data_IF_413234530217
#
_entry.id   IF_413234530217
#
_cell.length_a   1.000
_cell.length_b   1.000
_cell.length_c   1.000
_cell.angle_alpha   90.00
_cell.angle_beta   90.00
_cell.angle_gamma   90.00
#
_symmetry.space_group_name_H-M   'P 1'
#
loop_
_entity.id
_entity.type
_entity.pdbx_description
1 polymer ?
#
# COMPACT_ATOMS: atom_id res chain seq x y z
N UNK A 1 -15.03 62.21 11.75
CA UNK A 1 -14.54 60.94 11.20
C UNK A 1 -14.49 59.62 12.08
N UNK A 2 -15.83 59.20 12.47
CA UNK A 2 -16.41 58.31 11.60
C UNK A 2 -15.70 56.85 11.83
N UNK A 3 -16.34 56.00 12.95
CA UNK A 3 -15.98 55.02 13.14
C UNK A 3 -16.35 53.75 12.18
N UNK A 4 -17.08 54.18 11.06
CA UNK A 4 -17.08 53.36 9.87
C UNK A 4 -15.90 53.32 9.24
N UNK A 5 -15.05 54.43 9.23
CA UNK A 5 -13.31 54.42 8.19
C UNK A 5 -12.75 53.75 9.33
N UNK A 6 -12.54 53.50 10.64
CA UNK A 6 -11.63 52.71 11.24
C UNK A 6 -12.24 51.28 11.48
N UNK A 7 -13.54 50.80 11.50
CA UNK A 7 -13.90 49.62 10.76
C UNK A 7 -13.90 48.97 9.64
N UNK A 8 -13.64 49.78 8.56
CA UNK A 8 -13.69 49.87 6.79
C UNK A 8 -11.80 49.01 6.92
N UNK A 9 -11.00 50.29 7.77
CA UNK A 9 -9.85 49.87 7.62
C UNK A 9 -9.44 48.57 8.38
N UNK A 10 -9.64 48.14 9.27
CA UNK A 10 -9.56 46.84 10.58
C UNK A 10 -9.67 46.01 9.46
N UNK A 11 -11.11 46.14 8.76
CA UNK A 11 -11.60 44.57 7.83
C UNK A 11 -10.47 44.44 6.68
N UNK A 12 -10.32 45.57 6.06
CA UNK A 12 -9.53 45.69 4.76
C UNK A 12 -7.82 44.58 5.05
N UNK A 13 -7.51 45.46 6.35
CA UNK A 13 -6.14 44.77 7.03
C UNK A 13 -6.66 43.39 7.25
N UNK A 14 -7.25 42.89 8.31
CA UNK A 14 -8.11 41.22 8.44
C UNK A 14 -7.82 40.79 6.86
N UNK A 15 -8.60 41.34 6.22
CA UNK A 15 -8.45 40.68 5.03
C UNK A 15 -7.40 40.22 3.84
N UNK A 16 -6.50 41.59 4.20
CA UNK A 16 -4.87 41.63 3.84
C UNK A 16 -4.15 40.03 4.03
N UNK A 17 -4.14 40.25 5.55
CA UNK A 17 -3.55 39.39 6.44
C UNK A 17 -3.68 37.89 6.58
N UNK A 18 -5.40 37.45 6.04
CA UNK A 18 -5.73 36.54 5.40
C UNK A 18 -5.00 35.99 4.45
N UNK A 19 -5.08 37.08 2.95
CA UNK A 19 -4.61 36.57 1.81
C UNK A 19 -2.78 36.17 1.98
N UNK A 20 -2.30 37.09 2.72
CA UNK A 20 -0.78 36.68 3.02
C UNK A 20 -0.48 35.61 3.48
N UNK A 21 -1.46 35.54 4.94
CA UNK A 21 -1.46 33.54 5.38
C UNK A 21 -1.48 32.58 4.29
N UNK A 22 -2.64 32.70 3.33
CA UNK A 22 -2.68 31.89 2.25
C UNK A 22 -1.65 31.37 1.11
N UNK A 23 -1.20 32.91 0.72
CA UNK A 23 -0.43 32.93 -0.09
C UNK A 23 0.90 32.46 0.09
N UNK A 24 1.51 32.52 1.68
CA UNK A 24 2.09 32.15 2.70
C UNK A 24 2.44 30.26 2.82
N UNK A 25 1.12 30.16 2.73
CA UNK A 25 1.25 28.21 2.58
C UNK A 25 0.98 28.19 1.97
N UNK A 26 1.02 28.11 0.58
CA UNK A 26 0.97 28.06 -0.91
C UNK A 26 2.24 28.27 -1.28
N UNK A 27 2.92 29.39 -1.57
CA UNK A 27 4.53 29.49 -1.48
C UNK A 27 5.04 28.87 -0.59
N UNK A 28 5.34 28.13 1.16
CA UNK A 28 5.51 27.63 1.43
C UNK A 28 5.88 25.89 1.46
N UNK A 29 4.58 25.49 0.56
CA UNK A 29 4.50 24.28 0.03
C UNK A 29 5.40 23.86 -1.45
N UNK A 30 6.00 24.70 -2.10
CA UNK A 30 7.01 24.49 -3.06
C UNK A 30 8.32 24.84 -3.08
N UNK A 31 8.51 25.20 -1.14
CA UNK A 31 10.22 24.76 -0.54
C UNK A 31 10.29 23.79 0.28
N UNK A 32 10.57 22.44 -0.58
CA UNK A 32 10.98 21.70 -0.29
C UNK A 32 12.50 21.86 -0.35
N UNK A 33 13.61 22.07 0.27
CA UNK A 33 15.06 22.09 -0.08
C UNK A 33 15.63 21.02 -0.29
N UNK A 34 15.78 20.27 -1.55
CA UNK A 34 16.45 19.29 -1.87
C UNK A 34 16.23 19.76 -3.25
N UNK A 35 17.52 20.14 -4.02
CA UNK A 35 18.09 20.72 -5.49
C UNK A 35 18.79 19.49 -5.65
N UNK A 36 17.77 19.12 -7.48
CA UNK A 36 19.07 18.76 -8.26
C UNK A 36 19.68 17.39 -7.90
N UNK A 37 19.18 16.25 -8.29
CA UNK A 37 19.88 15.50 -9.70
C UNK A 37 18.63 14.11 -10.15
N UNK A 38 18.76 13.85 -11.08
CA UNK A 38 17.76 12.58 -11.65
C UNK A 38 16.39 13.29 -12.01
N UNK A 39 16.09 12.89 -13.06
CA UNK A 39 14.65 12.24 -13.09
C UNK A 39 14.64 11.07 -13.54
N UNK A 40 14.48 10.32 -11.89
CA UNK A 40 14.06 8.76 -12.10
C UNK A 40 12.73 8.97 -11.46
N UNK A 41 12.13 7.63 -11.57
CA UNK A 41 11.29 7.23 -10.99
C UNK A 41 11.10 7.03 -9.36
N UNK A 42 10.95 8.01 -8.72
CA UNK A 42 11.45 8.23 -7.23
C UNK A 42 10.67 7.27 -6.41
N UNK A 43 11.52 6.21 -5.70
CA UNK A 43 11.12 5.33 -4.98
C UNK A 43 10.15 6.05 -3.89
N UNK A 44 8.79 5.39 -3.94
CA UNK A 44 7.50 6.26 -2.66
C UNK A 44 8.54 5.87 -1.46
N UNK A 45 8.94 7.12 -0.69
CA UNK A 45 9.69 7.35 0.69
C UNK A 45 9.32 6.15 1.56
N UNK A 46 8.49 5.64 1.95
CA UNK A 46 8.13 4.52 2.70
C UNK A 46 7.20 2.89 2.26
N UNK A 47 8.20 2.59 1.18
CA UNK A 47 7.90 1.33 0.65
C UNK A 47 8.84 0.10 1.24
N UNK A 48 8.19 -1.07 1.08
CA UNK A 48 8.80 -2.29 0.95
C UNK A 48 10.36 -2.51 -0.24
N UNK A 49 9.88 -1.77 -1.04
CA UNK A 49 11.43 -1.32 -2.25
C UNK A 49 12.13 -0.53 -1.52
N UNK A 50 12.75 -0.18 -0.61
CA UNK A 50 13.91 0.79 -0.09
C UNK A 50 14.17 -0.07 0.99
N UNK A 51 13.92 -0.68 1.42
CA UNK A 51 14.16 -2.08 2.37
C UNK A 51 14.71 -2.68 1.32
N UNK A 52 14.55 -3.39 0.39
CA UNK A 52 14.96 -4.36 -0.59
C UNK A 52 16.30 -3.98 -0.92
N UNK A 53 16.12 -2.36 -1.99
CA UNK A 53 17.88 -1.68 -1.91
C UNK A 53 18.79 -1.62 -1.19
N UNK A 54 18.39 -1.06 0.18
CA UNK A 54 19.30 -1.38 1.30
C UNK A 54 19.95 -2.38 1.46
N UNK A 55 19.10 -3.46 1.65
CA UNK A 55 19.58 -4.64 1.95
C UNK A 55 20.63 -5.80 0.85
N UNK A 56 20.28 -5.16 -0.40
CA UNK A 56 21.01 -5.97 -1.18
C UNK A 56 21.99 -4.75 -1.92
N UNK A 57 22.15 -3.96 -1.20
CA UNK A 57 23.05 -3.06 -1.52
C UNK A 57 23.39 -2.49 -3.19
N UNK A 58 21.68 -2.39 -3.84
CA UNK A 58 22.29 -1.87 -5.12
C UNK A 58 22.99 -0.91 -5.55
N UNK A 59 23.61 -1.18 -6.57
CA UNK A 59 23.97 -0.19 -7.26
C UNK A 59 23.43 1.14 -7.75
N UNK A 60 23.50 2.37 -8.39
CA UNK A 60 22.70 2.81 -9.13
C UNK A 60 21.94 2.37 -10.44
N UNK A 61 22.58 1.46 -11.25
CA UNK A 61 22.41 1.15 -12.42
C UNK A 61 20.98 -0.06 -11.61
N UNK A 62 21.21 -0.89 -10.87
CA UNK A 62 20.56 -2.10 -10.13
C UNK A 62 19.41 -1.26 -9.65
N UNK A 63 18.99 -0.10 -8.82
CA UNK A 63 18.02 0.21 -8.51
C UNK A 63 17.39 0.76 -9.50
N UNK A 64 17.48 1.69 -11.07
CA UNK A 64 16.44 2.24 -11.98
C UNK A 64 16.13 0.42 -12.61
N UNK A 65 16.32 -0.65 -12.85
CA UNK A 65 16.03 -1.55 -13.26
C UNK A 65 15.07 -2.42 -12.44
N UNK A 66 15.62 -2.45 -11.27
CA UNK A 66 14.74 -2.65 -9.66
C UNK A 66 13.10 -2.09 -9.55
N UNK A 67 13.53 -0.56 -9.69
CA UNK A 67 12.61 -0.18 -9.84
C UNK A 67 11.27 0.10 -11.14
N UNK A 68 11.36 -0.44 -11.87
CA UNK A 68 11.24 -0.68 -13.48
C UNK A 68 10.24 -1.98 -13.17
N UNK A 69 10.81 -2.67 -12.35
CA UNK A 69 10.57 -4.35 -12.00
C UNK A 69 9.38 -4.08 -10.90
N UNK A 70 9.73 -3.15 -9.99
CA UNK A 70 8.36 -2.84 -8.92
C UNK A 70 7.12 -2.38 -9.77
N UNK A 71 7.31 -1.50 -10.59
CA UNK A 71 6.49 -0.34 -11.33
C UNK A 71 5.55 -1.79 -12.14
N UNK A 72 6.14 -2.60 -12.92
CA UNK A 72 5.12 -3.82 -13.16
C UNK A 72 4.59 -4.36 -12.50
N UNK A 73 4.86 -4.84 -11.35
CA UNK A 73 4.64 -5.93 -10.66
C UNK A 73 3.34 -5.45 -9.80
N UNK A 74 3.07 -4.06 -9.39
CA UNK A 74 2.41 -3.34 -8.95
C UNK A 74 1.72 -3.28 -9.82
N UNK A 75 1.56 -2.71 -10.77
CA UNK A 75 0.53 -3.06 -11.98
C UNK A 75 -0.50 -4.47 -12.29
N UNK A 76 0.61 -5.12 -12.10
CA UNK A 76 -0.06 -7.09 -12.65
C UNK A 76 -1.26 -6.64 -11.17
N UNK A 77 -0.31 -6.81 -9.89
CA UNK A 77 -0.90 -7.06 -8.60
C UNK A 77 -2.16 -6.17 -8.44
N UNK A 78 -2.34 -4.76 -9.42
CA UNK A 78 -3.26 -4.66 -9.13
C UNK A 78 -4.68 -4.90 -9.89
N UNK A 79 -4.29 -4.93 -11.32
CA UNK A 79 -5.50 -5.69 -11.81
C UNK A 79 -6.14 -6.87 -11.26
N UNK A 80 -4.53 -8.31 -11.07
CA UNK A 80 -5.45 -9.29 -10.15
C UNK A 80 -6.20 -9.01 -8.95
N UNK A 81 -5.66 -7.81 -8.68
CA UNK A 81 -6.41 -7.63 -6.93
C UNK A 81 -8.08 -7.32 -7.31
N UNK A 82 -7.97 -6.45 -8.82
CA UNK A 82 -9.30 -5.78 -8.94
C UNK A 82 -10.08 -7.12 -9.22
N UNK A 83 -9.77 -8.17 -10.01
CA UNK A 83 -10.23 -8.88 -10.57
C UNK A 83 -11.05 -10.00 -9.31
N UNK A 84 -9.90 -10.21 -8.41
CA UNK A 84 -10.59 -10.97 -7.16
C UNK A 84 -11.07 -10.30 -6.68
N UNK A 85 -11.59 -9.00 -6.15
CA UNK A 85 -12.42 -8.58 -6.11
C UNK A 85 -13.96 -8.31 -6.31
N UNK A 86 -13.98 -7.99 -7.94
CA UNK A 86 -15.01 -8.66 -8.71
C UNK A 86 -15.64 -9.73 -8.42
N UNK A 87 -15.12 -10.39 -8.28
CA UNK A 87 -15.30 -12.28 -8.39
C UNK A 87 -15.82 -12.24 -7.43
N UNK A 88 -15.62 -11.91 -5.91
CA UNK A 88 -15.79 -12.18 -4.39
C UNK A 88 -16.96 -11.34 -4.54
N UNK A 89 -17.69 -10.04 -4.95
CA UNK A 89 -18.93 -9.14 -5.31
C UNK A 89 -19.61 -10.21 -5.72
N UNK A 90 -19.44 -10.67 -6.80
CA UNK A 90 -20.17 -12.04 -7.81
C UNK A 90 -20.61 -13.28 -6.90
N UNK A 91 -19.28 -13.37 -6.22
CA UNK A 91 -19.66 -14.44 -5.27
C UNK A 91 -20.90 -14.51 -4.40
N UNK A 92 -20.20 -13.46 -3.40
CA UNK A 92 -21.70 -13.04 -2.24
C UNK A 92 -22.86 -12.69 -3.20
N UNK A 93 -22.84 -12.10 -3.94
CA UNK A 93 -23.95 -11.96 -4.41
C UNK A 93 -24.80 -13.49 -4.89
N UNK A 94 -24.29 -14.57 -5.10
CA UNK A 94 -24.85 -15.81 -5.12
C UNK A 94 -25.98 -15.62 -4.06
N UNK A 95 -25.72 -15.33 -2.66
CA UNK A 95 -26.70 -15.68 -1.32
C UNK A 95 -27.99 -14.89 -2.27
N UNK A 96 -28.42 -14.11 -2.72
CA UNK A 96 -29.35 -13.79 -3.40
C UNK A 96 -30.25 -14.69 -3.78
N UNK A 97 -29.46 -15.96 -4.52
CA UNK A 97 -30.08 -16.21 -5.86
C UNK A 97 -30.74 -18.04 -4.76
N UNK A 98 -31.82 -18.43 -5.37
CA UNK A 98 -32.48 -19.78 -4.93
C UNK A 98 -31.44 -20.89 -5.10
N UNK A 99 -30.80 -21.07 -6.51
CA UNK A 99 -30.14 -22.19 -6.83
C UNK A 99 -28.20 -22.03 -7.55
N UNK A 100 -27.77 -21.59 -6.74
CA UNK A 100 -26.56 -21.04 -7.28
C UNK A 100 -25.40 -21.98 -7.44
N UNK A 101 -25.46 -23.43 -7.12
CA UNK A 101 -24.57 -24.22 -6.98
C UNK A 101 -23.56 -24.62 -8.24
N UNK A 102 -24.06 -24.39 -9.44
CA UNK A 102 -23.31 -24.48 -10.74
C UNK A 102 -22.34 -23.33 -10.77
N UNK A 103 -23.28 -21.81 -10.47
CA UNK A 103 -22.12 -20.64 -10.96
C UNK A 103 -21.56 -20.84 -9.84
N UNK A 104 -21.97 -20.86 -8.23
CA UNK A 104 -20.97 -20.93 -7.14
C UNK A 104 -19.49 -21.69 -7.38
N UNK A 105 -19.81 -23.08 -7.89
CA UNK A 105 -18.39 -24.07 -8.18
C UNK A 105 -17.26 -23.27 -9.31
N UNK A 106 -18.20 -22.58 -10.42
CA UNK A 106 -17.35 -21.69 -11.18
C UNK A 106 -16.20 -20.78 -10.43
N UNK A 107 -17.39 -19.65 -9.87
CA UNK A 107 -16.77 -18.23 -9.08
C UNK A 107 -15.52 -18.94 -8.14
N UNK A 108 -15.29 -20.27 -7.04
CA UNK A 108 -14.55 -20.45 -6.17
C UNK A 108 -13.31 -20.39 -7.12
N UNK A 109 -13.73 -21.62 -8.67
CA UNK A 109 -12.51 -21.86 -9.38
C UNK A 109 -11.43 -20.77 -10.03
N UNK A 110 -12.17 -19.75 -10.53
CA UNK A 110 -11.91 -18.48 -10.90
C UNK A 110 -11.04 -17.10 -9.69
N UNK A 111 -11.87 -17.59 -8.55
CA UNK A 111 -11.19 -16.80 -7.31
C UNK A 111 -9.48 -17.79 -6.99
N UNK A 112 -9.41 -18.69 -6.82
CA UNK A 112 -8.46 -20.12 -6.76
C UNK A 112 -7.44 -19.71 -7.86
N UNK A 113 -7.67 -19.83 -9.16
CA UNK A 113 -6.79 -18.84 -10.04
C UNK A 113 -6.29 -17.99 -10.19
N UNK A 114 -6.96 -16.60 -9.62
CA UNK A 114 -6.44 -15.65 -9.40
C UNK A 114 -5.51 -15.82 -8.13
N UNK A 115 -5.65 -16.40 -6.55
CA UNK A 115 -4.77 -16.55 -5.87
C UNK A 115 -3.65 -16.83 -6.49
N UNK A 116 -3.37 -18.42 -7.37
CA UNK A 116 -2.54 -18.55 -7.90
C UNK A 116 -1.87 -17.75 -9.21
N UNK A 117 -2.38 -16.76 -10.02
CA UNK A 117 -1.19 -15.97 -10.11
C UNK A 117 -0.68 -15.34 -9.46
N UNK A 118 -1.40 -14.00 -8.65
CA UNK A 118 -0.59 -13.77 -7.52
C UNK A 118 0.59 -14.28 -6.94
N UNK A 119 0.54 -15.82 -6.82
CA UNK A 119 1.49 -16.67 -6.19
C UNK A 119 2.87 -16.42 -7.34
N UNK A 120 2.19 -17.02 -8.11
CA UNK A 120 3.46 -16.98 -9.49
C UNK A 120 4.06 -15.80 -10.16
N UNK A 121 3.11 -14.12 -10.00
CA UNK A 121 3.80 -13.25 -10.12
C UNK A 121 4.82 -12.71 -8.99
N UNK A 122 4.49 -13.29 -7.81
CA UNK A 122 5.45 -13.08 -6.84
C UNK A 122 6.58 -13.92 -7.10
N UNK A 123 6.65 -15.14 -7.13
CA UNK A 123 7.37 -16.08 -7.50
C UNK A 123 8.36 -15.42 -8.46
N UNK A 124 7.76 -15.08 -9.71
CA UNK A 124 9.01 -14.06 -10.58
C UNK A 124 9.40 -12.94 -10.54
N UNK A 125 8.78 -11.77 -9.61
CA UNK A 125 9.01 -10.98 -9.35
C UNK A 125 10.63 -11.16 -8.67
N UNK A 126 10.73 -11.88 -7.66
CA UNK A 126 11.96 -12.48 -6.85
C UNK A 126 12.51 -12.77 -7.24
N UNK A 127 11.88 -13.97 -8.74
CA UNK A 127 13.53 -14.26 -9.50
C UNK A 127 14.16 -13.34 -10.26
N UNK A 128 13.45 -12.28 -10.66
CA UNK A 128 14.08 -11.00 -11.58
C UNK A 128 14.79 -10.38 -10.73
N UNK A 129 14.42 -9.92 -9.20
CA UNK A 129 15.38 -9.72 -8.23
C UNK A 129 16.66 -10.31 -7.92
N UNK A 130 16.87 -11.51 -8.10
CA UNK A 130 18.16 -12.08 -8.19
C UNK A 130 18.29 -12.06 -9.25
N UNK A 131 18.30 -11.97 -10.54
CA UNK A 131 18.83 -11.89 -11.67
C UNK A 131 19.67 -10.66 -12.04
N UNK A 132 19.05 -9.48 -10.72
CA UNK A 132 19.86 -8.44 -10.84
C UNK A 132 20.99 -8.32 -9.49
N UNK A 133 21.18 -9.39 -9.07
CA UNK A 133 22.28 -9.77 -7.91
C UNK A 133 23.54 -10.02 -8.40
N UNK A 134 24.32 -9.38 -8.20
CA UNK A 134 25.66 -9.95 -8.76
C UNK A 134 26.15 -11.03 -7.30
N UNK A 135 27.52 -11.34 -8.34
CA UNK A 135 27.76 -12.67 -6.65
C UNK A 135 27.98 -12.32 -5.69
N UNK A 136 28.44 -11.29 -5.54
CA UNK A 136 28.90 -10.90 -3.99
C UNK A 136 27.65 -10.59 -3.68
N UNK A 137 26.41 -10.26 -3.96
CA UNK A 137 24.83 -10.02 -3.32
C UNK A 137 23.56 -10.92 -3.31
N UNK A 138 24.61 -12.52 -3.96
CA UNK A 138 23.43 -13.56 -3.55
C UNK A 138 23.57 -13.93 -2.16
N UNK A 139 24.91 -13.80 -1.72
CA UNK A 139 24.37 -14.10 -0.03
C UNK A 139 23.10 -13.51 1.11
N UNK A 140 23.74 -12.06 1.05
CA UNK A 140 22.16 -11.22 1.06
C UNK A 140 21.06 -11.55 0.66
N UNK A 141 20.97 -11.59 -0.58
CA UNK A 141 19.63 -12.22 -1.22
C UNK A 141 19.23 -13.63 -0.61
N UNK A 142 20.40 -14.68 -0.68
CA UNK A 142 19.28 -15.75 0.48
C UNK A 142 18.83 -15.48 2.06
N UNK A 143 19.36 -14.50 2.47
CA UNK A 143 19.14 -13.61 4.12
C UNK A 143 17.92 -12.97 3.61
N UNK A 144 17.64 -12.57 2.47
CA UNK A 144 15.95 -11.72 1.87
C UNK A 144 15.26 -12.83 2.11
N UNK A 145 15.43 -13.92 1.28
CA UNK A 145 14.09 -14.90 0.93
C UNK A 145 13.99 -15.58 2.04
N UNK A 146 14.68 -15.88 3.15
CA UNK A 146 14.55 -16.41 4.21
C UNK A 146 13.05 -15.40 5.30
N UNK A 147 13.44 -14.16 5.18
CA UNK A 147 12.84 -13.65 5.60
C UNK A 147 11.40 -12.32 4.83
N UNK A 148 11.54 -13.39 3.53
CA UNK A 148 10.11 -12.98 2.74
C UNK A 148 8.48 -13.47 3.41
N UNK A 149 8.89 -14.78 4.28
CA UNK A 149 7.90 -15.15 4.73
C UNK A 149 7.18 -14.40 6.04
N UNK A 150 7.90 -13.39 6.88
CA UNK A 150 7.79 -12.78 8.06
C UNK A 150 7.27 -11.43 6.99
N UNK A 151 7.98 -10.69 6.18
CA UNK A 151 8.05 -9.69 5.61
C UNK A 151 6.70 -9.24 4.84
N UNK A 152 6.21 -10.92 4.28
CA UNK A 152 5.40 -10.46 3.51
C UNK A 152 3.91 -11.03 3.59
N UNK A 153 4.72 -12.25 4.40
CA UNK A 153 3.29 -12.95 5.16
C UNK A 153 2.36 -12.39 6.37
N UNK A 154 2.33 -11.11 6.78
CA UNK A 154 1.93 -10.72 7.68
C UNK A 154 1.12 -9.74 7.13
N UNK A 155 0.89 -9.55 6.02
CA UNK A 155 0.19 -7.99 4.80
C UNK A 155 -0.53 -8.43 4.69
N UNK A 156 -1.46 -9.42 4.62
CA UNK A 156 -3.29 -9.93 3.89
C UNK A 156 -4.02 -9.36 5.36
N UNK A 157 -3.90 -8.56 6.13
CA UNK A 157 -4.77 -8.38 7.46
C UNK A 157 -5.30 -7.17 6.80
N UNK A 158 -6.25 -6.82 6.52
CA UNK A 158 -6.95 -5.57 5.60
C UNK A 158 -6.87 -4.37 6.28
N UNK A 159 -6.07 -3.41 5.58
CA UNK A 159 -5.80 -2.10 6.76
C UNK A 159 -7.26 -2.36 7.67
N UNK A 160 -7.29 -2.05 9.04
CA UNK A 160 -8.75 -1.43 9.66
C UNK A 160 -8.75 -0.30 9.24
N UNK A 161 -9.24 0.25 8.38
CA UNK A 161 -9.96 1.86 8.33
C UNK A 161 -9.95 2.41 10.05
N UNK A 162 -9.26 3.16 10.49
CA UNK A 162 -9.17 3.69 11.62
C UNK A 162 -10.88 4.96 11.28
N UNK A 163 -11.42 4.75 11.11
CA UNK A 163 -12.80 4.75 11.33
C UNK A 163 -13.42 4.99 12.48
N UNK A 164 -13.33 6.37 13.02
CA UNK A 164 -13.56 7.16 14.39
C UNK A 164 -15.09 6.24 15.00
N UNK A 165 -14.75 5.37 15.57
CA UNK A 165 -15.71 4.02 15.97
C UNK A 165 -16.49 5.13 17.51
N UNK A 166 -17.91 4.93 17.48
CA UNK A 166 -18.12 5.35 19.01
C UNK A 166 -17.55 4.81 20.56
N UNK A 167 -17.15 5.47 21.53
CA UNK A 167 -16.74 5.33 22.60
C UNK A 167 -16.64 4.00 23.01
N UNK A 168 -15.70 3.11 23.72
CA UNK A 168 -15.50 1.20 23.71
C UNK A 168 -16.18 1.40 24.26
N UNK A 169 -17.69 0.86 24.66
CA UNK A 169 -18.50 -0.15 26.01
C UNK A 169 -18.19 -1.32 25.16
N UNK A 170 -16.84 -2.00 25.16
CA UNK A 170 -16.86 -3.65 25.18
C UNK A 170 -17.28 -4.32 26.12
N UNK A 171 -18.41 -5.22 26.70
CA UNK A 171 -18.15 -6.20 27.61
C UNK A 171 -16.96 -6.92 27.41
N UNK A 172 -16.17 -7.10 28.62
CA UNK A 172 -15.39 -8.71 28.83
C UNK A 172 -15.03 -9.16 27.86
N UNK A 173 -14.23 -9.96 27.02
CA UNK A 173 -13.42 -11.00 26.28
C UNK A 173 -14.23 -12.21 26.21
N UNK A 174 -14.30 -12.97 25.87
CA UNK A 174 -14.66 -14.39 25.84
C UNK A 174 -13.57 -15.48 27.30
N UNK A 175 -14.44 -16.15 27.79
CA UNK A 175 -13.88 -16.60 28.69
C UNK A 175 -12.88 -17.59 28.25
N UNK A 176 -11.42 -17.34 28.80
CA UNK A 176 -10.26 -18.27 28.65
C UNK A 176 -10.60 -19.86 28.18
N UNK A 177 -11.37 -20.52 28.24
CA UNK A 177 -11.82 -22.02 27.82
C UNK A 177 -11.95 -22.53 26.98
N UNK A 178 -11.26 -21.91 25.37
CA UNK A 178 -11.34 -23.08 24.59
C UNK A 178 -10.61 -23.70 24.17
N UNK A 179 -11.11 -24.68 24.03
CA UNK A 179 -9.94 -26.25 24.41
C UNK A 179 -8.55 -25.61 22.65
N UNK A 180 -7.89 -26.14 23.17
CA UNK A 180 -6.32 -25.50 21.88
C UNK A 180 -6.75 -26.20 20.40
N UNK A 181 -6.37 -26.09 19.21
CA UNK A 181 -6.59 -26.84 17.88
C UNK A 181 -5.66 -27.56 18.35
N UNK A 182 -6.05 -29.06 17.19
CA UNK A 182 -5.30 -30.29 17.81
C UNK A 182 -3.78 -29.91 16.85
N UNK A 183 -2.87 -30.51 17.25
CA UNK A 183 -1.83 -30.38 16.60
C UNK A 183 -1.63 -31.93 15.56
N UNK A 184 -1.77 -31.58 14.43
CA UNK A 184 -0.97 -32.43 13.23
C UNK A 184 0.02 -32.66 13.19
#
# INVERSE_FOLDING_TARGET
>A
MERTKLLTLAVLGLLLVNLLTIGFLIFRSDQSPHKDQMQGPQPDDKGPSRLIIARLHFDEQQQKQYLDLVRQHKQQTMQLNTKSIRLFQSYYGLLTQVHPDSTKSSLVRQIADVQQQIAELNFSHFQQIKSLCRSDQQADFAKLVTDLARLFGQRQRPPHSHGEGPPDDRPGGPPENFPPPPRN
#
